data_IF_020537484375
#
_entry.id   IF_020537484375
#
_cell.length_a   1.000
_cell.length_b   1.000
_cell.length_c   1.000
_cell.angle_alpha   90.00
_cell.angle_beta   90.00
_cell.angle_gamma   90.00
#
_symmetry.space_group_name_H-M   'P 1'
#
loop_
_entity.id
_entity.type
_entity.pdbx_description
1 polymer ?
#
# COMPACT_ATOMS: atom_id res chain seq x y z
N UNK A 1 19.79 65.26 -32.73
CA UNK A 1 20.89 64.52 -31.97
C UNK A 1 20.71 63.38 -31.02
N UNK A 2 21.46 62.63 -30.94
CA UNK A 2 20.77 61.50 -29.67
C UNK A 2 22.02 62.71 -28.56
N UNK A 3 21.19 62.55 -26.84
CA UNK A 3 21.84 63.33 -26.25
C UNK A 3 23.32 62.09 -25.77
N UNK A 4 24.37 62.64 -25.51
CA UNK A 4 25.66 62.00 -25.62
C UNK A 4 25.44 61.26 -24.14
N UNK A 5 24.89 60.36 -23.74
CA UNK A 5 25.06 58.94 -22.74
C UNK A 5 26.23 58.88 -22.35
N UNK A 6 27.33 59.79 -21.11
CA UNK A 6 28.78 59.42 -21.18
C UNK A 6 28.06 58.16 -19.97
N UNK A 7 28.85 56.78 -20.36
CA UNK A 7 28.41 55.98 -19.49
C UNK A 7 29.48 55.90 -18.45
N UNK A 8 29.22 56.31 -17.04
CA UNK A 8 29.87 56.28 -16.12
C UNK A 8 31.00 55.22 -15.79
N UNK A 9 32.37 55.49 -16.15
CA UNK A 9 33.64 54.50 -15.44
C UNK A 9 33.56 53.33 -14.57
N UNK A 10 32.12 52.97 -13.80
CA UNK A 10 31.86 52.33 -12.74
C UNK A 10 30.36 51.47 -13.48
N UNK A 11 29.99 51.51 -14.79
CA UNK A 11 28.56 51.00 -14.59
C UNK A 11 29.02 49.34 -15.44
N UNK A 12 29.86 49.00 -15.12
CA UNK A 12 30.36 47.37 -15.11
C UNK A 12 31.75 47.37 -13.60
N UNK A 13 30.64 46.21 -13.25
CA UNK A 13 31.37 45.83 -12.09
C UNK A 13 32.86 45.75 -12.37
N UNK A 14 34.11 46.28 -11.85
CA UNK A 14 35.18 45.05 -12.25
C UNK A 14 35.28 43.86 -12.37
N UNK A 15 34.75 42.81 -13.66
CA UNK A 15 35.24 41.96 -14.15
C UNK A 15 36.40 41.04 -13.08
N UNK A 16 36.35 40.34 -11.96
CA UNK A 16 37.44 39.81 -11.39
C UNK A 16 37.08 37.96 -12.08
N UNK A 17 38.45 38.25 -13.35
CA UNK A 17 38.49 37.06 -13.61
C UNK A 17 39.59 36.25 -12.51
N UNK A 18 38.61 35.46 -11.89
CA UNK A 18 39.46 34.43 -11.00
C UNK A 18 39.93 33.19 -12.12
N UNK A 19 41.10 33.21 -11.80
CA UNK A 19 42.32 32.12 -12.54
C UNK A 19 42.09 30.94 -11.44
N UNK A 20 40.38 30.39 -11.62
CA UNK A 20 40.92 29.10 -10.69
C UNK A 20 41.93 28.10 -11.46
N UNK A 21 41.91 27.27 -11.01
CA UNK A 21 42.95 25.85 -10.87
C UNK A 21 42.13 24.88 -11.62
N UNK A 22 42.38 23.96 -12.53
CA UNK A 22 41.20 23.19 -12.79
C UNK A 22 41.23 22.08 -11.81
N UNK A 23 42.02 21.62 -11.15
CA UNK A 23 41.70 20.86 -9.73
C UNK A 23 40.65 21.09 -8.83
N UNK A 24 40.28 22.91 -8.70
CA UNK A 24 39.36 23.52 -7.75
C UNK A 24 38.00 23.35 -8.69
N UNK A 25 38.25 23.66 -9.89
CA UNK A 25 36.84 23.68 -10.61
C UNK A 25 36.76 22.19 -10.83
N UNK A 26 37.61 21.14 -10.83
CA UNK A 26 36.87 19.68 -10.46
C UNK A 26 36.99 19.28 -8.92
N UNK A 27 37.37 20.34 -7.46
CA UNK A 27 36.76 19.69 -6.16
C UNK A 27 35.29 20.42 -6.31
N UNK A 28 34.99 21.44 -7.13
CA UNK A 28 33.57 22.55 -7.09
C UNK A 28 32.66 21.37 -7.80
N UNK A 29 32.70 20.59 -8.64
CA UNK A 29 32.22 19.92 -9.87
C UNK A 29 31.81 18.89 -9.09
N UNK A 30 32.57 18.21 -7.97
CA UNK A 30 32.48 16.99 -7.10
C UNK A 30 31.64 17.42 -5.77
N UNK A 31 31.68 18.35 -5.42
CA UNK A 31 30.98 19.03 -4.38
C UNK A 31 28.66 19.18 -4.73
N UNK A 32 29.44 19.55 -5.92
CA UNK A 32 28.23 19.71 -6.54
C UNK A 32 27.04 18.22 -6.62
N UNK A 33 27.71 17.32 -7.46
CA UNK A 33 27.35 15.52 -7.17
C UNK A 33 26.45 15.17 -6.07
N UNK A 34 27.28 16.21 -4.75
CA UNK A 34 26.36 15.44 -3.72
C UNK A 34 24.95 16.48 -3.47
N UNK A 35 24.09 15.74 -3.48
CA UNK A 35 22.76 16.11 -2.81
C UNK A 35 22.76 17.09 -1.91
N UNK A 36 23.69 17.57 -0.84
CA UNK A 36 23.44 18.52 -0.37
C UNK A 36 23.64 19.89 -0.79
N UNK A 37 23.97 19.24 -2.17
CA UNK A 37 24.25 21.13 -2.90
C UNK A 37 22.92 21.44 -3.28
N UNK A 38 21.93 20.79 -3.55
CA UNK A 38 20.47 21.28 -3.70
C UNK A 38 19.92 21.69 -2.51
N UNK A 39 20.47 21.37 -1.01
CA UNK A 39 20.14 22.03 0.25
C UNK A 39 20.19 22.96 0.62
N UNK A 40 21.72 23.46 -0.56
CA UNK A 40 22.19 24.85 0.26
C UNK A 40 21.55 26.19 -1.47
N UNK A 41 21.07 25.33 -2.12
CA UNK A 41 20.70 26.22 -3.29
C UNK A 41 19.57 27.23 -2.80
N UNK A 42 19.36 28.73 -2.90
CA UNK A 42 18.76 29.08 -2.21
C UNK A 42 17.29 28.61 -2.96
N UNK A 43 15.96 28.56 -2.48
CA UNK A 43 14.85 28.79 -1.89
C UNK A 43 14.02 28.47 -3.43
N UNK A 44 14.14 29.84 -4.35
CA UNK A 44 13.59 29.90 -5.61
C UNK A 44 14.11 29.25 -7.01
N UNK A 45 15.50 28.86 -6.49
CA UNK A 45 16.28 27.67 -7.55
C UNK A 45 15.85 26.28 -7.12
N UNK A 46 15.70 25.86 -5.65
CA UNK A 46 15.69 24.62 -5.37
C UNK A 46 13.50 24.35 -6.18
N UNK A 47 12.98 25.64 -6.15
CA UNK A 47 11.66 25.04 -6.41
C UNK A 47 11.45 25.35 -7.99
N UNK A 48 12.13 25.82 -8.49
CA UNK A 48 11.96 26.03 -10.08
C UNK A 48 12.70 24.19 -10.71
N UNK A 49 13.74 23.74 -9.69
CA UNK A 49 14.43 22.42 -9.88
C UNK A 49 13.33 21.30 -9.57
N UNK A 50 12.94 21.51 -8.63
CA UNK A 50 11.73 20.69 -8.42
C UNK A 50 10.53 20.86 -8.88
N UNK A 51 10.39 21.79 -9.92
CA UNK A 51 8.62 21.94 -10.47
C UNK A 51 8.97 22.08 -11.73
N UNK A 52 10.12 21.88 -12.51
CA UNK A 52 10.87 21.37 -13.93
C UNK A 52 11.52 20.92 -14.15
N UNK A 53 12.34 20.04 -13.73
CA UNK A 53 13.06 18.94 -14.23
C UNK A 53 13.06 17.69 -13.71
N UNK A 54 11.59 17.58 -12.65
CA UNK A 54 10.87 15.96 -12.66
C UNK A 54 9.37 15.89 -12.91
N UNK A 55 8.80 16.52 -13.27
CA UNK A 55 7.34 16.00 -13.61
C UNK A 55 6.73 14.64 -14.58
N UNK A 56 7.84 14.52 -15.56
CA UNK A 56 7.63 13.23 -16.69
C UNK A 56 7.70 12.09 -15.49
N UNK A 57 9.07 12.49 -14.66
CA UNK A 57 9.76 11.10 -13.93
C UNK A 57 8.54 11.08 -12.90
N UNK A 58 8.03 11.96 -12.11
CA UNK A 58 6.96 11.81 -10.86
C UNK A 58 5.52 11.24 -11.84
N UNK A 59 5.33 12.15 -12.80
CA UNK A 59 4.37 10.75 -13.42
C UNK A 59 4.09 9.77 -13.64
N UNK A 60 5.10 9.07 -14.49
CA UNK A 60 5.67 8.00 -14.44
C UNK A 60 5.62 6.87 -13.32
N UNK A 61 6.24 7.60 -12.35
CA UNK A 61 6.14 6.86 -10.94
C UNK A 61 5.23 6.99 -10.18
N UNK A 62 4.18 7.91 -10.33
CA UNK A 62 2.54 7.67 -10.09
C UNK A 62 1.86 6.84 -10.97
N UNK A 63 1.77 6.08 -11.87
CA UNK A 63 1.15 5.47 -12.71
C UNK A 63 1.46 4.07 -12.18
N UNK A 64 2.80 3.56 -12.12
CA UNK A 64 3.54 2.71 -11.61
C UNK A 64 3.06 2.23 -10.69
N UNK A 65 3.16 3.30 -9.41
CA UNK A 65 2.60 3.28 -7.76
C UNK A 65 1.10 2.91 -7.97
N UNK A 66 0.01 4.03 -8.69
CA UNK A 66 -1.11 3.26 -8.46
C UNK A 66 -1.64 2.19 -9.31
N UNK A 67 -0.71 1.39 -10.40
CA UNK A 67 -1.27 0.38 -10.81
C UNK A 67 -0.65 -0.83 -9.75
N UNK A 68 0.50 -0.73 -8.93
CA UNK A 68 0.80 -1.41 -8.14
C UNK A 68 -0.29 -1.78 -6.58
N UNK A 69 -0.76 -0.42 -6.11
CA UNK A 69 -2.14 -0.25 -5.26
C UNK A 69 -3.22 -0.91 -6.07
N UNK A 70 -2.92 -0.62 -7.04
CA UNK A 70 -4.42 -1.51 -7.62
C UNK A 70 -4.70 -3.17 -7.61
N UNK A 71 -3.29 -3.74 -8.01
CA UNK A 71 -2.72 -4.96 -7.80
C UNK A 71 -2.95 -5.53 -6.17
N UNK A 72 -2.76 -4.75 -5.18
CA UNK A 72 -2.71 -5.11 -3.97
C UNK A 72 -3.80 -5.34 -3.75
N UNK A 73 -4.28 -4.39 -3.65
CA UNK A 73 -5.95 -4.05 -3.13
C UNK A 73 -6.68 -5.31 -3.44
N UNK A 74 -6.29 -5.77 -5.08
CA UNK A 74 -7.43 -7.02 -5.18
C UNK A 74 -6.84 -8.09 -4.42
N UNK A 75 -5.59 -8.33 -4.43
CA UNK A 75 -4.88 -9.73 -3.95
C UNK A 75 -5.34 -9.37 -2.64
N UNK A 76 -5.30 -8.60 -2.01
CA UNK A 76 -6.08 -8.35 -0.65
C UNK A 76 -7.64 -8.66 -0.82
N UNK A 77 -8.60 -7.98 -1.39
CA UNK A 77 -10.07 -8.67 -1.74
C UNK A 77 -10.04 -10.16 -1.65
N UNK A 78 -9.51 -10.59 -2.73
CA UNK A 78 -9.73 -11.93 -2.90
C UNK A 78 -9.05 -13.04 -1.75
N UNK A 79 -7.73 -12.98 -0.71
CA UNK A 79 -7.50 -13.53 -0.02
C UNK A 79 -8.35 -13.30 1.16
N UNK A 80 -8.95 -12.06 1.37
CA UNK A 80 -10.13 -11.74 2.54
C UNK A 80 -11.36 -12.87 2.13
N UNK A 81 -11.88 -12.86 0.92
CA UNK A 81 -13.03 -13.27 0.35
C UNK A 81 -12.59 -15.02 0.70
N UNK A 82 -11.26 -15.48 0.33
CA UNK A 82 -11.19 -16.89 0.54
C UNK A 82 -11.05 -17.29 1.95
N UNK A 83 -10.54 -15.95 3.02
CA UNK A 83 -10.54 -16.79 4.51
C UNK A 83 -12.02 -16.68 4.88
N UNK A 84 -13.02 -15.54 4.67
CA UNK A 84 -14.00 -15.82 5.13
C UNK A 84 -15.11 -16.94 4.62
N UNK A 85 -14.79 -17.37 3.22
CA UNK A 85 -15.35 -18.67 2.77
C UNK A 85 -15.05 -19.87 3.91
N UNK A 86 -13.54 -20.51 4.24
CA UNK A 86 -13.02 -21.27 4.66
C UNK A 86 -14.23 -21.00 6.16
N UNK A 87 -13.77 -19.69 6.77
CA UNK A 87 -14.10 -19.91 7.99
C UNK A 87 -15.99 -20.08 7.98
N UNK A 88 -16.69 -19.62 6.94
CA UNK A 88 -18.09 -19.95 6.98
C UNK A 88 -18.33 -21.23 6.52
N UNK A 89 -17.51 -21.94 5.86
CA UNK A 89 -17.87 -23.70 5.76
C UNK A 89 -17.38 -24.34 6.66
N UNK A 90 -16.29 -24.03 7.90
CA UNK A 90 -15.85 -24.47 8.85
C UNK A 90 -16.65 -24.47 10.32
N UNK A 91 -17.35 -23.33 10.41
CA UNK A 91 -18.32 -22.91 11.00
C UNK A 91 -20.05 -23.69 11.17
N UNK A 92 -19.98 -23.52 9.61
CA UNK A 92 -21.61 -24.87 9.03
C UNK A 92 -20.96 -26.05 9.76
N UNK A 93 -19.59 -26.89 9.13
CA UNK A 93 -19.73 -28.03 9.54
C UNK A 93 -19.37 -28.30 11.38
N UNK A 94 -19.46 -27.64 11.69
CA UNK A 94 -19.25 -27.72 13.61
C UNK A 94 -20.58 -27.09 13.86
N UNK A 95 -21.69 -26.28 13.20
CA UNK A 95 -23.06 -26.44 13.93
C UNK A 95 -23.87 -27.75 13.26
N UNK A 96 -23.58 -27.88 11.91
CA UNK A 96 -24.19 -29.51 11.48
C UNK A 96 -23.83 -30.65 12.31
N UNK A 97 -22.31 -30.42 12.98
CA UNK A 97 -22.01 -31.58 14.04
C UNK A 97 -22.74 -31.40 15.62
N UNK A 98 -23.02 -30.45 15.82
CA UNK A 98 -23.44 -29.90 16.81
C UNK A 98 -25.03 -30.15 17.41
N UNK A 99 -25.43 -29.58 16.46
CA UNK A 99 -27.08 -29.95 16.24
C UNK A 99 -27.19 -31.70 16.43
N UNK A 100 -26.17 -32.24 15.32
CA UNK A 100 -26.80 -33.61 15.18
C UNK A 100 -26.32 -34.27 16.31
N UNK A 101 -25.28 -34.15 17.35
CA UNK A 101 -24.98 -34.87 18.52
C UNK A 101 -26.20 -34.01 19.61
N UNK A 102 -26.56 -32.79 19.79
CA UNK A 102 -27.53 -32.63 20.50
C UNK A 102 -29.17 -33.30 20.11
N UNK A 103 -29.67 -33.26 19.16
CA UNK A 103 -30.82 -34.27 19.14
C UNK A 103 -30.40 -35.89 18.86
N UNK A 104 -29.61 -36.33 18.98
CA UNK A 104 -29.17 -37.65 18.89
C UNK A 104 -29.59 -38.03 20.84
N UNK A 105 -28.76 -37.06 21.65
CA UNK A 105 -28.30 -37.23 22.90
C UNK A 105 -30.12 -36.84 23.13
N UNK A 106 -31.12 -35.75 22.64
CA UNK A 106 -31.92 -35.52 23.82
C UNK A 106 -33.45 -36.21 22.81
N UNK A 107 -33.34 -36.97 21.77
CA UNK A 107 -33.77 -38.18 21.25
C UNK A 107 -33.84 -39.51 21.80
N UNK A 108 -32.39 -40.11 22.54
CA UNK A 108 -32.14 -41.32 23.02
C UNK A 108 -33.31 -42.21 23.89
N UNK A 109 -33.32 -41.18 24.74
CA UNK A 109 -34.43 -41.16 25.70
C UNK A 109 -35.82 -41.71 25.47
N UNK A 110 -36.55 -40.36 24.75
CA UNK A 110 -37.54 -40.65 24.22
C UNK A 110 -37.91 -41.87 23.16
N UNK A 111 -36.86 -42.12 22.28
CA UNK A 111 -36.80 -43.27 21.24
C UNK A 111 -36.73 -44.47 22.39
N UNK A 112 -35.78 -44.98 23.18
CA UNK A 112 -35.63 -46.10 24.06
C UNK A 112 -37.06 -46.36 25.02
N UNK A 113 -37.75 -45.30 25.01
CA UNK A 113 -38.93 -45.31 26.14
C UNK A 113 -40.29 -45.86 25.01
N UNK A 114 -40.12 -45.42 23.58
CA UNK A 114 -40.90 -46.11 22.23
C UNK A 114 -40.80 -47.36 22.12
N UNK A 115 -39.70 -47.57 21.90
CA UNK A 115 -38.84 -49.09 21.60
C UNK A 115 -39.40 -50.42 22.94
N UNK A 116 -39.93 -49.64 24.13
CA UNK A 116 -39.84 -50.44 25.69
C UNK A 116 -41.36 -50.85 25.04
N UNK A 117 -42.23 -49.68 24.86
CA UNK A 117 -43.87 -49.51 24.41
C UNK A 117 -43.90 -50.41 23.41
N UNK A 118 -43.52 -50.65 22.34
CA UNK A 118 -43.37 -51.72 21.27
C UNK A 118 -43.07 -53.27 21.63
N UNK A 119 -42.22 -53.68 22.43
CA UNK A 119 -42.10 -54.55 22.84
C UNK A 119 -43.13 -54.77 23.95
N UNK A 120 -44.16 -54.58 24.55
CA UNK A 120 -44.80 -54.97 25.64
C UNK A 120 -45.76 -54.90 24.87
N UNK A 121 -46.34 -54.14 23.84
CA UNK A 121 -47.34 -54.15 22.76
C UNK A 121 -47.39 -55.71 22.17
N UNK A 122 -46.10 -56.01 21.03
CA UNK A 122 -45.84 -57.57 20.46
C UNK A 122 -46.03 -58.34 21.49
N UNK A 123 -45.52 -58.66 22.91
CA UNK A 123 -45.70 -59.39 23.58
C UNK A 123 -47.31 -59.32 23.89
N UNK A 124 -47.92 -58.99 23.98
CA UNK A 124 -49.48 -58.95 24.74
C UNK A 124 -50.61 -59.36 23.43
N UNK A 125 -50.13 -58.85 22.30
CA UNK A 125 -50.98 -59.45 20.57
C UNK A 125 -50.45 -60.92 20.35
N UNK A 126 -48.93 -61.60 21.27
CA UNK A 126 -48.91 -63.27 21.06
C UNK A 126 -49.31 -63.64 21.96
N UNK A 127 -50.18 -63.19 22.90
CA UNK A 127 -50.51 -64.54 23.85
C UNK A 127 -52.44 -64.21 24.09
#
# INVERSE_FOLDING_TARGET
>A
MLPYQKRKNNWFPKILYYEASIYELKEYIESIKDESFIQNLFPSVQKILSENLFPDIIKDANEELKNTIKSQDKLLEDTIKNQIDKLLKDLKAQIDESVKTQINEALKDPINKINKLIKFIEKKESE
#
